data_IF_456058722529
#
_entry.id   IF_456058722529
#
_cell.length_a   1.000
_cell.length_b   1.000
_cell.length_c   1.000
_cell.angle_alpha   90.00
_cell.angle_beta   90.00
_cell.angle_gamma   90.00
#
_symmetry.space_group_name_H-M   'P 1'
#
loop_
_entity.id
_entity.type
_entity.pdbx_description
1 polymer ?
#
# COMPACT_ATOMS: atom_id res chain seq x y z
N UNK A 1 16.93 -4.33 -16.42
CA UNK A 1 17.19 -5.62 -17.34
C UNK A 1 16.53 -6.11 -18.44
N UNK A 2 16.84 -6.39 -19.45
CA UNK A 2 16.14 -6.51 -20.50
C UNK A 2 15.75 -8.24 -20.93
N UNK A 3 14.33 -7.98 -21.02
CA UNK A 3 13.55 -9.44 -21.00
C UNK A 3 13.69 -10.01 -22.62
N UNK A 4 14.11 -11.03 -22.63
CA UNK A 4 13.90 -11.46 -24.08
C UNK A 4 12.30 -11.37 -24.52
N UNK A 5 12.40 -11.37 -25.52
CA UNK A 5 10.28 -11.21 -26.36
C UNK A 5 10.13 -12.42 -26.34
N UNK A 6 10.45 -13.32 -26.10
CA UNK A 6 9.66 -14.99 -26.51
C UNK A 6 9.55 -15.61 -25.14
N UNK A 7 10.22 -15.18 -24.27
CA UNK A 7 9.81 -15.45 -22.90
C UNK A 7 9.29 -14.39 -22.11
N UNK A 8 8.47 -13.30 -22.61
CA UNK A 8 7.97 -12.65 -21.55
C UNK A 8 6.73 -12.54 -21.55
N UNK A 9 6.59 -13.65 -20.56
CA UNK A 9 4.97 -13.42 -19.72
C UNK A 9 3.94 -11.94 -19.76
N UNK A 10 3.05 -12.03 -19.98
CA UNK A 10 2.16 -11.21 -19.94
C UNK A 10 1.28 -11.94 -18.41
N UNK A 11 0.98 -12.62 -18.16
CA UNK A 11 0.30 -13.06 -17.09
C UNK A 11 1.04 -14.26 -16.03
N UNK A 12 1.03 -14.57 -15.53
CA UNK A 12 1.28 -15.58 -14.09
C UNK A 12 -0.25 -15.92 -13.59
N UNK A 13 -0.13 -17.67 -13.62
CA UNK A 13 -1.10 -18.29 -13.16
C UNK A 13 -0.40 -19.26 -12.40
N UNK A 14 -0.88 -19.16 -10.92
CA UNK A 14 -0.58 -20.70 -9.73
C UNK A 14 -2.10 -21.48 -9.73
N UNK A 15 -1.32 -22.39 -10.10
CA UNK A 15 -2.85 -23.69 -10.36
C UNK A 15 -2.77 -24.47 -9.20
N UNK A 16 -3.98 -24.49 -8.37
CA UNK A 16 -4.24 -25.89 -7.61
C UNK A 16 -4.98 -26.76 -7.89
N UNK A 17 -4.92 -28.21 -7.44
CA UNK A 17 -5.81 -29.00 -7.50
C UNK A 17 -6.17 -29.37 -5.94
N UNK A 18 -6.79 -28.65 -5.49
CA UNK A 18 -7.44 -29.10 -4.01
C UNK A 18 -8.55 -29.97 -4.20
N UNK A 19 -8.25 -31.63 -3.06
CA UNK A 19 -8.74 -32.54 -2.99
C UNK A 19 -10.25 -32.14 -2.51
N UNK A 20 -10.31 -30.82 -1.28
CA UNK A 20 -11.50 -30.29 -0.82
C UNK A 20 -11.68 -28.62 -1.78
N UNK A 21 -12.14 -28.43 -2.79
CA UNK A 21 -12.52 -27.69 -3.61
C UNK A 21 -12.81 -25.89 -2.42
N UNK A 22 -14.83 -26.76 -1.86
CA UNK A 22 -15.19 -25.80 -1.54
C UNK A 22 -14.20 -25.51 0.16
N UNK A 23 -13.59 -26.15 0.97
CA UNK A 23 -12.69 -25.72 2.08
C UNK A 23 -11.58 -24.96 1.61
N UNK A 24 -10.67 -25.41 0.29
CA UNK A 24 -9.54 -24.27 -0.18
C UNK A 24 -10.27 -22.80 -0.46
N UNK A 25 -11.31 -23.41 -1.40
CA UNK A 25 -12.07 -22.35 -1.86
C UNK A 25 -11.95 -20.76 -0.88
N UNK A 26 -13.16 -20.93 0.13
CA UNK A 26 -13.29 -20.49 1.51
C UNK A 26 -11.96 -20.13 2.18
N UNK A 27 -11.09 -20.41 1.66
CA UNK A 27 -9.65 -20.10 2.55
C UNK A 27 -9.30 -18.60 1.63
N UNK A 28 -9.42 -18.86 0.34
CA UNK A 28 -8.72 -17.82 -0.43
C UNK A 28 -9.73 -16.94 -0.85
N UNK A 29 -11.31 -17.21 -0.61
CA UNK A 29 -12.12 -16.30 -0.59
C UNK A 29 -12.79 -15.84 0.35
N UNK A 30 -12.84 -15.95 1.35
CA UNK A 30 -12.84 -15.35 3.02
C UNK A 30 -11.94 -15.02 3.85
N UNK A 31 -10.70 -15.73 4.16
CA UNK A 31 -9.80 -15.69 4.99
C UNK A 31 -8.75 -14.42 4.51
N UNK A 32 -8.36 -15.16 3.13
CA UNK A 32 -7.98 -13.98 2.31
C UNK A 32 -8.16 -12.72 1.78
N UNK A 33 -9.62 -13.13 1.64
CA UNK A 33 -10.14 -11.69 0.85
C UNK A 33 -9.83 -11.56 -0.57
N UNK A 34 -9.52 -12.08 -1.27
CA UNK A 34 -9.34 -12.33 -2.93
C UNK A 34 -10.53 -12.10 -3.54
N UNK A 35 -10.32 -10.84 -4.37
CA UNK A 35 -11.58 -11.08 -5.17
C UNK A 35 -11.82 -12.20 -6.50
N UNK A 36 -12.43 -12.64 -6.37
CA UNK A 36 -12.92 -13.37 -7.29
C UNK A 36 -13.02 -12.39 -9.28
N UNK A 37 -12.24 -13.42 -9.80
CA UNK A 37 -11.87 -12.90 -10.91
C UNK A 37 -12.94 -13.61 -11.93
N UNK A 38 -12.72 -14.67 -12.05
CA UNK A 38 -13.74 -15.92 -12.80
C UNK A 38 -14.04 -16.57 -12.09
N UNK A 39 -15.11 -17.56 -11.77
CA UNK A 39 -15.96 -19.07 -11.66
C UNK A 39 -16.79 -19.85 -12.62
N UNK A 40 -17.06 -20.90 -12.31
CA UNK A 40 -17.48 -21.65 -13.04
C UNK A 40 -17.87 -23.24 -11.94
N UNK A 41 -18.98 -23.41 -12.41
CA UNK A 41 -19.31 -24.84 -12.29
C UNK A 41 -20.43 -25.70 -13.02
N UNK A 42 -19.47 -26.32 -14.10
CA UNK A 42 -20.09 -27.28 -14.56
C UNK A 42 -20.58 -28.91 -14.43
N UNK A 43 -20.28 -29.10 -12.82
CA UNK A 43 -20.65 -30.20 -12.41
C UNK A 43 -19.13 -30.48 -11.45
N UNK A 44 -18.99 -31.79 -10.80
CA UNK A 44 -18.31 -31.89 -9.22
C UNK A 44 -16.85 -31.82 -10.38
N UNK A 45 -16.49 -32.55 -11.82
CA UNK A 45 -15.22 -32.41 -12.16
C UNK A 45 -14.95 -31.13 -12.98
N UNK A 46 -15.80 -30.61 -12.84
CA UNK A 46 -15.42 -29.17 -14.09
C UNK A 46 -16.16 -27.97 -12.95
N UNK A 47 -15.62 -27.60 -12.11
CA UNK A 47 -15.39 -26.72 -11.21
C UNK A 47 -13.76 -26.01 -11.39
N UNK A 48 -13.83 -24.46 -10.70
CA UNK A 48 -12.87 -23.73 -10.49
C UNK A 48 -13.16 -22.12 -10.70
N UNK A 49 -12.27 -21.62 -9.76
CA UNK A 49 -12.51 -20.27 -9.11
C UNK A 49 -11.09 -19.62 -9.10
N UNK A 50 -11.04 -18.33 -10.39
CA UNK A 50 -9.86 -17.81 -10.41
C UNK A 50 -9.73 -16.20 -9.67
N UNK A 51 -8.93 -16.17 -8.50
CA UNK A 51 -8.93 -15.10 -7.60
C UNK A 51 -7.66 -13.85 -7.94
N UNK A 52 -7.70 -12.61 -8.17
CA UNK A 52 -6.54 -11.69 -8.65
C UNK A 52 -6.32 -11.31 -6.70
N UNK A 53 -4.82 -11.67 -6.67
CA UNK A 53 -4.15 -11.63 -5.82
C UNK A 53 -3.34 -9.96 -5.56
N UNK A 54 -3.48 -9.11 -6.67
CA UNK A 54 -3.14 -8.23 -7.39
C UNK A 54 -1.61 -8.45 -8.03
N UNK A 55 -1.03 -9.64 -7.67
CA UNK A 55 0.46 -9.58 -8.85
C UNK A 55 0.25 -10.90 -9.45
N UNK A 56 -0.77 -11.78 -9.21
CA UNK A 56 -0.89 -12.95 -10.01
C UNK A 56 -2.62 -13.74 -9.57
N UNK A 57 -2.94 -14.22 -10.42
CA UNK A 57 -4.11 -15.16 -10.31
C UNK A 57 -3.71 -16.41 -10.01
N UNK A 58 -4.48 -16.33 -8.85
CA UNK A 58 -4.65 -17.79 -8.20
C UNK A 58 -5.78 -18.91 -8.22
N UNK A 59 -5.73 -20.18 -8.97
CA UNK A 59 -6.69 -20.80 -9.51
C UNK A 59 -7.29 -21.88 -9.15
N UNK A 60 -8.11 -22.13 -8.56
CA UNK A 60 -8.05 -23.41 -8.02
C UNK A 60 -9.54 -24.01 -9.17
N UNK A 61 -8.65 -25.35 -9.39
CA UNK A 61 -9.73 -26.32 -10.09
C UNK A 61 -10.13 -27.49 -9.76
N UNK A 62 -11.25 -28.52 -9.74
CA UNK A 62 -11.62 -29.97 -9.98
C UNK A 62 -9.94 -30.47 -9.96
N UNK A 63 -10.10 -31.18 -8.93
CA UNK A 63 -8.83 -32.48 -8.83
C UNK A 63 -9.46 -33.65 -9.95
N UNK A 64 -8.70 -34.04 -11.31
CA UNK A 64 -8.67 -35.21 -11.50
C UNK A 64 -7.80 -36.49 -11.27
N UNK A 65 -8.26 -37.60 -11.09
CA UNK A 65 -7.66 -38.71 -11.11
C UNK A 65 -7.06 -39.05 -9.73
N UNK A 66 -5.63 -39.56 -9.26
CA UNK A 66 -5.34 -39.87 -7.97
C UNK A 66 -5.01 -38.36 -7.02
N UNK A 67 -5.54 -37.70 -6.07
CA UNK A 67 -4.97 -36.43 -5.05
C UNK A 67 -2.84 -36.63 -5.35
N UNK A 68 -2.66 -35.45 -5.21
CA UNK A 68 -1.11 -35.79 -4.89
C UNK A 68 -1.01 -34.37 -4.01
N UNK A 69 -0.91 -34.54 -2.83
CA UNK A 69 -0.29 -32.93 -2.38
C UNK A 69 0.73 -32.18 -2.82
N UNK A 70 0.52 -30.97 -2.46
CA UNK A 70 1.78 -29.85 -3.14
C UNK A 70 2.51 -30.20 -1.94
N UNK A 71 3.97 -30.70 -2.56
CA UNK A 71 5.39 -30.58 -2.08
C UNK A 71 6.17 -30.27 -2.54
N UNK A 72 7.35 -29.53 -1.91
CA UNK A 72 8.90 -29.29 -2.01
C UNK A 72 8.42 -27.98 -2.98
N UNK A 73 7.61 -27.21 -2.85
CA UNK A 73 7.27 -25.75 -3.00
C UNK A 73 6.72 -24.85 -2.58
N UNK A 74 6.86 -23.66 -2.27
CA UNK A 74 6.80 -22.45 -1.45
C UNK A 74 6.22 -21.63 -2.52
N UNK A 75 5.45 -20.91 -1.74
CA UNK A 75 4.80 -19.65 -2.73
C UNK A 75 4.99 -18.00 -2.02
N UNK A 76 5.53 -17.36 -2.18
CA UNK A 76 5.87 -16.26 -1.89
C UNK A 76 5.52 -14.68 -1.88
N UNK A 77 4.48 -13.62 -1.94
CA UNK A 77 3.82 -12.53 -1.98
C UNK A 77 4.12 -11.70 -1.31
N UNK A 78 4.82 -10.84 -2.00
CA UNK A 78 4.99 -9.05 -1.75
C UNK A 78 3.74 -8.40 -1.46
N UNK A 79 3.41 -7.96 0.11
CA UNK A 79 2.27 -7.39 0.89
C UNK A 79 2.88 -5.81 1.16
N UNK A 80 1.58 -5.23 1.01
CA UNK A 80 1.78 -3.56 1.32
C UNK A 80 2.33 -3.64 3.16
N UNK A 81 1.65 -4.27 3.49
CA UNK A 81 2.06 -4.13 4.97
C UNK A 81 1.72 -5.62 5.53
N UNK A 82 2.70 -6.16 5.59
CA UNK A 82 2.91 -7.46 6.49
C UNK A 82 2.36 -7.49 7.74
N UNK A 83 2.99 -6.70 8.76
CA UNK A 83 2.58 -6.70 10.31
C UNK A 83 1.14 -6.31 10.41
N UNK A 84 0.32 -5.68 9.74
CA UNK A 84 -1.05 -5.55 9.58
C UNK A 84 -1.83 -6.44 9.17
N UNK A 85 -1.29 -7.53 8.28
CA UNK A 85 -1.59 -8.53 7.56
C UNK A 85 -1.41 -9.77 8.57
N UNK A 86 -0.55 -10.04 9.29
CA UNK A 86 -0.09 -11.01 10.33
C UNK A 86 -1.19 -10.86 11.44
N UNK A 87 -1.20 -9.69 11.92
CA UNK A 87 -2.33 -9.28 12.79
C UNK A 87 -4.27 -9.47 12.54
N UNK A 88 -4.35 -9.55 10.97
CA UNK A 88 -5.28 -9.97 10.84
C UNK A 88 -5.79 -11.27 10.38
N UNK A 89 -4.64 -11.83 10.14
CA UNK A 89 -4.74 -13.69 9.88
C UNK A 89 -4.65 -14.39 11.37
N UNK A 90 -3.90 -13.84 12.08
CA UNK A 90 -3.92 -14.22 13.37
C UNK A 90 -5.47 -14.23 14.25
N UNK A 91 -6.10 -12.84 13.77
CA UNK A 91 -7.57 -12.86 14.58
C UNK A 91 -8.30 -14.05 13.58
N UNK A 92 -8.57 -13.98 12.14
CA UNK A 92 -8.96 -15.40 12.01
C UNK A 92 -8.74 -16.41 12.18
N UNK A 93 -7.80 -16.43 13.21
CA UNK A 93 -7.35 -18.13 13.54
C UNK A 93 -6.44 -18.98 12.38
N UNK A 94 -5.59 -18.10 11.20
CA UNK A 94 -5.53 -18.94 10.22
C UNK A 94 -4.39 -19.65 10.63
N UNK A 95 -3.21 -20.92 10.20
CA UNK A 95 -2.96 -21.85 10.52
C UNK A 95 -1.29 -21.14 10.27
N UNK A 96 -0.40 -20.76 11.29
CA UNK A 96 0.60 -20.29 11.29
C UNK A 96 1.56 -20.86 11.24
N UNK A 97 2.33 -20.67 10.86
CA UNK A 97 3.60 -22.10 10.39
C UNK A 97 4.48 -21.42 10.71
N UNK A 98 5.18 -19.99 10.73
CA UNK A 98 6.26 -19.58 10.78
C UNK A 98 5.48 -17.72 11.23
N UNK A 99 5.67 -17.51 12.51
CA UNK A 99 5.95 -16.12 13.12
C UNK A 99 6.53 -14.92 12.37
N UNK A 100 5.95 -13.97 12.53
CA UNK A 100 6.19 -12.56 11.88
C UNK A 100 8.15 -12.43 12.06
N UNK A 101 8.96 -12.16 11.48
CA UNK A 101 10.17 -12.38 11.52
C UNK A 101 10.84 -11.32 10.88
N UNK A 102 11.85 -10.70 11.34
CA UNK A 102 12.78 -9.94 10.32
C UNK A 102 13.67 -10.61 9.80
N UNK A 103 13.79 -11.06 9.19
CA UNK A 103 15.01 -11.69 7.99
C UNK A 103 15.99 -11.05 8.03
N UNK A 104 16.86 -11.75 7.83
CA UNK A 104 18.77 -11.38 7.30
C UNK A 104 18.79 -10.87 6.29
N UNK A 105 17.78 -11.32 5.27
CA UNK A 105 18.23 -10.98 3.77
C UNK A 105 17.25 -9.97 3.32
N UNK A 106 16.74 -8.76 4.45
CA UNK A 106 16.30 -7.63 4.45
C UNK A 106 14.92 -7.45 3.79
N UNK A 107 13.79 -8.57 4.57
CA UNK A 107 12.60 -8.44 4.28
C UNK A 107 12.11 -8.81 5.92
N UNK A 108 10.76 -8.48 6.07
CA UNK A 108 10.13 -9.23 6.64
C UNK A 108 9.15 -9.57 6.95
N UNK A 109 9.12 -11.39 6.97
CA UNK A 109 7.77 -12.21 6.82
C UNK A 109 6.90 -12.84 7.64
N UNK A 110 5.96 -13.15 7.35
CA UNK A 110 5.28 -14.85 8.20
C UNK A 110 5.15 -15.68 7.24
N UNK A 111 4.72 -16.61 7.34
CA UNK A 111 4.21 -18.01 6.84
C UNK A 111 2.40 -18.83 7.05
N UNK A 112 1.83 -18.94 6.77
CA UNK A 112 -0.11 -19.62 6.98
C UNK A 112 0.34 -20.77 5.83
N UNK A 113 -0.40 -22.01 6.42
CA UNK A 113 -1.02 -23.03 5.76
C UNK A 113 -2.28 -22.51 5.01
N UNK A 114 -2.32 -23.24 3.89
CA UNK A 114 -3.94 -23.45 3.59
C UNK A 114 -4.20 -24.81 4.02
N UNK A 115 -5.72 -24.97 3.99
CA UNK A 115 -6.11 -26.25 4.39
C UNK A 115 -5.85 -27.18 3.92
N UNK A 116 -4.79 -27.54 2.95
CA UNK A 116 -4.05 -28.83 2.45
C UNK A 116 -2.78 -28.68 2.34
N UNK A 117 -2.10 -27.94 3.03
CA UNK A 117 -0.56 -28.14 3.43
C UNK A 117 -0.03 -27.00 2.54
N UNK A 118 -0.34 -26.51 1.69
CA UNK A 118 0.03 -25.68 0.79
C UNK A 118 1.05 -23.94 1.72
N UNK A 119 1.88 -24.33 1.56
CA UNK A 119 2.73 -22.73 2.58
C UNK A 119 2.85 -21.35 1.94
N UNK A 120 1.93 -20.44 2.27
CA UNK A 120 2.24 -19.34 1.77
C UNK A 120 2.37 -18.49 2.78
N UNK A 121 4.30 -17.74 1.90
CA UNK A 121 5.10 -16.76 2.75
C UNK A 121 4.10 -15.38 2.37
N UNK A 122 4.14 -14.22 3.34
CA UNK A 122 3.71 -13.22 3.10
C UNK A 122 4.74 -12.01 3.54
N UNK A 123 5.30 -10.80 2.50
CA UNK A 123 6.57 -10.47 3.35
C UNK A 123 6.54 -8.97 3.14
N UNK A 124 7.37 -7.87 3.39
CA UNK A 124 7.11 -6.54 3.18
C UNK A 124 8.88 -6.20 3.11
N UNK A 125 9.14 -5.81 2.12
CA UNK A 125 10.86 -5.23 1.94
C UNK A 125 11.23 -4.33 3.69
N UNK A 126 12.36 -4.45 4.09
CA UNK A 126 12.46 -3.71 5.41
C UNK A 126 12.57 -2.55 4.79
N UNK A 127 13.40 -2.23 3.80
CA UNK A 127 13.77 -0.67 3.06
C UNK A 127 11.75 0.27 3.17
N UNK A 128 10.99 -1.01 2.81
CA UNK A 128 9.71 -0.07 3.17
C UNK A 128 8.95 -0.13 4.16
N UNK A 129 9.36 -0.38 5.07
CA UNK A 129 8.93 -0.71 6.60
C UNK A 129 9.41 1.04 7.11
N UNK A 130 10.82 1.36 6.35
CA UNK A 130 10.76 2.49 6.92
C UNK A 130 10.02 3.64 6.35
N UNK A 131 9.81 3.57 4.98
CA UNK A 131 9.19 4.90 3.94
C UNK A 131 7.89 4.78 4.60
N UNK A 132 7.25 3.43 4.93
CA UNK A 132 5.75 3.76 5.49
C UNK A 132 5.42 4.68 6.77
N UNK A 133 6.55 4.27 7.48
CA UNK A 133 6.73 5.17 9.06
C UNK A 133 7.06 6.27 9.18
N UNK A 134 7.83 6.88 7.71
CA UNK A 134 7.97 8.30 7.72
C UNK A 134 6.93 8.95 6.70
N UNK A 135 6.64 8.68 5.58
CA UNK A 135 5.54 8.59 5.07
C UNK A 135 4.07 9.31 5.85
N UNK A 136 3.48 8.58 6.61
CA UNK A 136 2.59 8.90 7.24
C UNK A 136 2.73 9.53 8.54
N UNK A 137 3.97 9.63 9.12
CA UNK A 137 3.73 10.53 10.15
C UNK A 137 4.56 11.97 9.63
N UNK A 138 5.24 12.48 8.84
CA UNK A 138 5.46 13.85 8.87
C UNK A 138 4.60 14.39 7.37
N UNK A 139 4.46 13.44 6.68
CA UNK A 139 3.56 14.10 5.38
C UNK A 139 1.82 14.30 6.10
N UNK A 140 1.50 13.34 7.10
CA UNK A 140 0.65 14.13 7.61
C UNK A 140 0.24 14.87 8.35
N UNK A 141 1.62 15.28 9.29
CA UNK A 141 1.67 16.84 10.18
C UNK A 141 1.76 18.00 8.91
N UNK A 142 2.62 17.73 7.99
CA UNK A 142 2.48 18.76 7.09
C UNK A 142 1.09 19.24 6.48
N UNK A 143 0.54 18.23 6.10
CA UNK A 143 -0.78 18.06 5.29
C UNK A 143 -1.73 19.17 6.75
N UNK A 144 -1.30 18.29 7.86
CA UNK A 144 -2.54 19.09 8.63
C UNK A 144 -2.08 20.82 8.90
N UNK A 145 -0.83 20.63 9.14
CA UNK A 145 -0.27 22.26 8.96
C UNK A 145 -0.80 23.10 8.44
N UNK A 146 -0.90 22.44 6.79
CA UNK A 146 -1.11 23.24 5.69
C UNK A 146 -1.85 23.55 5.57
N UNK A 147 -3.26 22.87 6.00
CA UNK A 147 -4.94 22.98 5.39
C UNK A 147 -5.24 24.51 7.55
N UNK A 148 -4.22 23.38 8.17
CA UNK A 148 -4.81 24.39 9.39
C UNK A 148 -4.04 25.81 9.36
N UNK A 149 -3.02 26.23 8.71
CA UNK A 149 -2.34 27.70 8.99
C UNK A 149 -3.07 28.43 7.68
N UNK A 150 -3.45 27.83 6.33
CA UNK A 150 -3.79 28.48 5.76
C UNK A 150 -5.18 29.03 6.07
N UNK A 151 -6.09 27.73 6.53
CA UNK A 151 -7.44 28.74 7.39
C UNK A 151 -7.57 29.19 8.26
N UNK A 152 -6.92 29.41 9.57
CA UNK A 152 -6.37 30.38 10.19
C UNK A 152 -5.82 31.62 9.42
N UNK A 153 -4.44 31.94 8.94
CA UNK A 153 -4.86 33.10 7.85
C UNK A 153 -5.96 33.77 7.44
N UNK A 154 -6.98 32.88 6.81
CA UNK A 154 -8.35 33.15 6.13
C UNK A 154 -9.36 33.99 6.74
N UNK A 155 -9.36 33.02 8.50
CA UNK A 155 -10.00 33.34 9.48
C UNK A 155 -10.21 34.66 10.00
N UNK A 156 -8.22 35.15 10.36
CA UNK A 156 -8.02 36.32 11.25
C UNK A 156 -7.80 37.27 10.30
N UNK A 157 -7.50 37.22 9.02
CA UNK A 157 -7.30 38.28 8.17
C UNK A 157 -9.30 39.06 7.77
N UNK A 158 -10.11 37.95 7.79
CA UNK A 158 -11.75 38.22 7.75
C UNK A 158 -12.61 38.87 9.62
N UNK A 159 -11.78 38.16 10.59
CA UNK A 159 -12.09 39.34 11.88
C UNK A 159 -11.18 40.24 12.28
N UNK A 160 -10.86 40.99 10.65
CA UNK A 160 -9.70 42.40 10.81
C UNK A 160 -8.80 42.32 11.74
N UNK A 161 -8.51 41.25 11.88
CA UNK A 161 -7.02 40.92 12.71
C UNK A 161 -5.90 40.52 11.35
N UNK A 162 -5.74 41.49 10.30
CA UNK A 162 -5.10 41.00 9.03
C UNK A 162 -3.43 41.05 9.54
N UNK A 163 -2.82 41.31 10.93
CA UNK A 163 -1.46 41.46 11.11
C UNK A 163 -1.46 40.03 11.52
N UNK A 164 -2.19 39.32 12.32
CA UNK A 164 -2.28 37.90 12.69
C UNK A 164 -2.05 37.02 11.68
N UNK A 165 -3.57 37.46 10.24
CA UNK A 165 -3.49 36.84 9.40
C UNK A 165 -2.55 36.56 8.61
N UNK A 166 -1.55 37.10 8.14
CA UNK A 166 -0.48 37.45 7.97
C UNK A 166 0.80 36.59 7.87
N UNK A 167 0.78 36.64 9.95
CA UNK A 167 1.77 35.67 10.37
C UNK A 167 1.23 34.05 10.19
N UNK A 168 0.11 33.90 10.28
CA UNK A 168 -0.67 32.55 9.90
C UNK A 168 -0.23 32.30 8.55
N UNK A 169 -0.72 33.03 7.49
CA UNK A 169 -0.04 32.76 6.12
C UNK A 169 1.27 32.40 5.87
N UNK A 170 2.24 33.47 6.55
CA UNK A 170 3.91 33.36 6.55
C UNK A 170 3.87 31.34 7.25
N UNK A 171 3.35 31.45 8.46
CA UNK A 171 3.56 29.92 8.88
C UNK A 171 3.57 28.84 8.04
N UNK A 172 2.21 29.13 6.96
CA UNK A 172 1.39 28.22 5.88
C UNK A 172 2.45 28.04 4.97
N UNK A 173 3.13 29.04 4.46
CA UNK A 173 4.48 28.85 3.01
C UNK A 173 5.29 27.99 3.55
N UNK A 174 5.48 27.56 5.49
CA UNK A 174 6.85 26.49 5.32
C UNK A 174 5.78 25.20 4.93
N UNK A 175 4.72 24.89 5.11
CA UNK A 175 3.82 24.41 4.68
C UNK A 175 4.01 23.17 3.28
N UNK A 176 3.55 24.96 2.45
CA UNK A 176 3.06 25.12 1.37
C UNK A 176 4.57 24.39 0.36
N UNK A 177 5.44 25.01 0.74
CA UNK A 177 7.04 24.60 0.13
C UNK A 177 7.53 22.97 0.29
N UNK A 178 6.81 22.62 1.48
CA UNK A 178 7.29 20.91 1.50
C UNK A 178 6.27 20.18 0.26
N UNK A 179 5.10 20.64 0.35
CA UNK A 179 4.15 20.66 -0.68
C UNK A 179 4.44 20.46 -1.90
N UNK A 180 4.68 21.54 -2.67
CA UNK A 180 5.36 22.08 -3.94
C UNK A 180 6.51 21.28 -3.82
N UNK A 181 7.93 21.01 -3.10
CA UNK A 181 8.91 19.90 -3.49
C UNK A 181 8.48 18.65 -3.73
N UNK A 182 7.72 18.23 -3.13
CA UNK A 182 6.73 16.79 -3.22
C UNK A 182 6.54 16.48 -4.38
N UNK A 183 5.51 17.50 -4.60
CA UNK A 183 4.76 17.59 -5.89
C UNK A 183 5.95 17.77 -7.34
N UNK A 184 6.44 18.46 -7.08
CA UNK A 184 7.40 18.40 -8.04
C UNK A 184 8.28 17.10 -8.58
N UNK A 185 8.86 16.28 -7.56
CA UNK A 185 9.39 15.01 -7.34
C UNK A 185 8.45 13.78 -7.91
N UNK A 186 7.44 13.89 -7.06
CA UNK A 186 6.97 12.97 -7.35
C UNK A 186 5.77 13.05 -8.72
N UNK A 187 5.11 14.01 -9.73
CA UNK A 187 4.29 14.08 -10.39
C UNK A 187 5.14 15.22 -11.33
N UNK A 188 6.31 15.54 -11.35
CA UNK A 188 7.21 16.36 -12.20
C UNK A 188 6.44 18.20 -12.43
N UNK A 189 5.60 18.52 -10.88
CA UNK A 189 4.78 19.50 -11.30
C UNK A 189 5.86 21.25 -10.63
N UNK A 190 6.66 20.74 -11.56
CA UNK A 190 7.65 22.19 -10.96
C UNK A 190 6.89 23.80 -11.15
N UNK A 191 6.44 24.30 -11.76
CA UNK A 191 5.25 25.05 -11.49
C UNK A 191 4.41 25.42 -10.47
N UNK A 192 4.51 24.90 -10.02
CA UNK A 192 3.84 24.41 -8.05
C UNK A 192 4.92 25.02 -7.53
N UNK A 193 5.99 24.38 -6.95
CA UNK A 193 6.92 24.71 -6.28
C UNK A 193 7.50 26.61 -6.69
N UNK A 194 7.69 26.41 -8.05
CA UNK A 194 8.10 27.41 -8.10
C UNK A 194 7.10 28.70 -7.41
N UNK A 195 5.97 28.55 -8.23
CA UNK A 195 4.86 29.72 -7.14
C UNK A 195 4.99 29.72 -6.12
N UNK A 196 5.08 28.85 -5.17
CA UNK A 196 5.12 28.68 -3.92
C UNK A 196 6.05 29.43 -3.28
N UNK A 197 7.44 28.91 -4.01
CA UNK A 197 8.43 30.01 -3.33
C UNK A 197 8.66 31.71 -3.68
N UNK A 198 7.64 31.82 -4.94
CA UNK A 198 7.55 33.87 -5.10
C UNK A 198 6.56 34.26 -3.96
N UNK A 199 5.39 33.31 -3.69
CA UNK A 199 4.61 33.67 -2.78
C UNK A 199 5.08 33.36 -1.38
N UNK A 200 6.10 32.70 -0.85
CA UNK A 200 6.78 33.34 0.18
C UNK A 200 7.68 34.19 0.28
N UNK A 201 8.03 34.53 -0.84
CA UNK A 201 8.66 35.97 -0.83
C UNK A 201 8.14 37.27 -0.57
N UNK A 202 6.66 37.18 -1.22
CA UNK A 202 6.21 38.10 -0.99
C UNK A 202 4.99 38.00 0.47
N UNK A 203 5.24 36.99 0.97
CA UNK A 203 4.14 36.99 2.50
C UNK A 203 5.41 37.75 3.66
N UNK A 204 6.69 36.99 2.87
CA UNK A 204 8.10 37.59 4.03
C UNK A 204 7.69 38.97 3.78
N UNK A 205 8.00 39.87 2.58
CA UNK A 205 8.44 40.73 2.08
C UNK A 205 6.96 41.71 2.83
N UNK A 206 5.62 41.38 2.93
CA UNK A 206 4.44 41.84 3.52
C UNK A 206 4.73 41.87 5.27
N UNK A 207 5.34 40.70 5.93
CA UNK A 207 5.65 41.10 7.21
C UNK A 207 6.83 41.82 7.44
N UNK A 208 7.79 41.98 6.63
CA UNK A 208 8.67 43.10 6.91
C UNK A 208 8.59 44.53 6.85
N UNK A 209 7.33 44.62 5.76
CA UNK A 209 6.64 45.82 5.72
C UNK A 209 5.50 46.42 6.36
N UNK A 210 4.82 45.22 6.94
CA UNK A 210 3.83 45.72 8.33
C UNK A 210 4.95 46.11 9.78
N UNK A 211 5.95 45.44 9.66
CA UNK A 211 6.25 45.23 11.47
C UNK A 211 7.15 46.35 11.26
N UNK A 212 8.46 46.43 10.15
CA UNK A 212 9.80 47.36 10.16
C UNK A 212 10.04 48.54 9.18
N UNK A 213 8.80 48.88 8.74
CA UNK A 213 8.35 50.00 7.84
C UNK A 213 6.68 50.24 8.03
#
# INVERSE_FOLDING_TARGET
MRFDPLTKASLFRFKLYPKDFALVKKFYEETLKYPIFHEWDDGEQSRGVMFDSGSAIIELLSHHGRYVPVAGCNVSLEVVNVWKLAEYLKAQRAPVVQDLTDNSWGDTSFKVSDPEGLEVTFFTETAKKTREKEFFSFNTIMQIGLTGFTMLGFILTSLKLPQYGLLANLISEFFWIYAGYKAWRSANQFGIFITTIVITLIVINGVINYWFL
#
